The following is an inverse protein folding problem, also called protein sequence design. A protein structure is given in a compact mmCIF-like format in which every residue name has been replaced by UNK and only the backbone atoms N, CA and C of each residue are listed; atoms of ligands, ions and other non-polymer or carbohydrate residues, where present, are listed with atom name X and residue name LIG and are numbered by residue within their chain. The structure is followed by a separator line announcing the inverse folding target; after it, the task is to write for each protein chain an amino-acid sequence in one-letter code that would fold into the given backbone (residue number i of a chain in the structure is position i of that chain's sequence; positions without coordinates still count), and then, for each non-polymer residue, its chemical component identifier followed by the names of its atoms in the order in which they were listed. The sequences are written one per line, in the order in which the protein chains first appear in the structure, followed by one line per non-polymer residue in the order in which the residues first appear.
data_IF_694473512004
#
_entry.id   IF_694473512004
#
_cell.length_a   1.000
_cell.length_b   1.000
_cell.length_c   1.000
_cell.angle_alpha   90.00
_cell.angle_beta   90.00
_cell.angle_gamma   90.00
#
_symmetry.space_group_name_H-M   'P 1'
#
loop_
_entity.id
_entity.type
_entity.pdbx_description
1 polymer ?
#
# COMPACT_ATOMS: atom_id res chain seq x y z
N UNK A 1 -15.16 10.03 4.69
CA UNK A 1 -14.07 9.15 4.26
C UNK A 1 -13.84 8.70 2.92
N UNK A 2 -13.15 8.78 2.31
CA UNK A 2 -12.88 8.05 1.06
C UNK A 2 -12.37 6.59 1.35
N UNK A 3 -13.03 5.67 1.30
CA UNK A 3 -11.77 4.35 1.52
C UNK A 3 -12.48 3.06 1.60
N UNK A 4 -12.03 2.13 1.77
CA UNK A 4 -12.39 0.68 1.92
C UNK A 4 -13.48 0.60 3.39
N UNK A 5 -14.53 -0.22 3.49
CA UNK A 5 -14.51 -1.01 4.17
C UNK A 5 -14.37 -2.33 4.65
N UNK A 6 -13.77 -2.74 4.17
CA UNK A 6 -13.11 -4.17 3.73
C UNK A 6 -12.22 -5.01 2.95
N UNK A 7 -11.78 -5.81 2.80
CA UNK A 7 -11.59 -6.59 2.02
C UNK A 7 -11.50 -8.16 1.57
N UNK A 8 -11.81 -8.54 0.59
CA UNK A 8 -11.38 -10.02 0.40
C UNK A 8 -10.88 -10.43 -0.55
N UNK A 9 -9.23 -11.11 -0.31
CA UNK A 9 -8.55 -11.86 -0.90
C UNK A 9 -8.58 -13.09 -1.13
N UNK A 10 -8.39 -13.64 -2.85
CA UNK A 10 -8.40 -14.80 -3.43
C UNK A 10 -6.67 -15.00 -4.00
N UNK A 11 -6.72 -15.92 -3.46
CA UNK A 11 -5.52 -16.40 -4.88
C UNK A 11 -4.12 -15.78 -4.77
N UNK A 12 -4.18 -15.16 -4.04
CA UNK A 12 -3.17 -13.75 -4.34
C UNK A 12 -1.46 -14.44 -3.05
N UNK A 13 -0.63 -14.63 -4.03
CA UNK A 13 0.68 -14.73 -3.58
C UNK A 13 0.39 -16.21 -2.19
N UNK A 14 0.69 -16.10 -0.87
CA UNK A 14 0.80 -17.09 -0.13
C UNK A 14 -0.83 -17.56 0.27
N UNK A 15 -1.46 -16.26 0.07
CA UNK A 15 -2.93 -16.51 0.64
C UNK A 15 -3.92 -16.72 -0.46
N UNK A 16 -4.83 -18.28 -0.09
CA UNK A 16 -5.57 -18.55 -0.58
C UNK A 16 -7.13 -18.23 -0.73
N UNK A 17 -7.08 -17.83 0.59
CA UNK A 17 -8.53 -17.06 1.11
C UNK A 17 -8.11 -15.75 2.06
N UNK A 18 -8.80 -15.14 2.28
CA UNK A 18 -8.58 -14.04 3.42
C UNK A 18 -9.84 -12.54 3.22
N UNK A 19 -10.16 -12.49 4.09
CA UNK A 19 -11.54 -11.83 4.37
C UNK A 19 -11.04 -10.58 5.57
N UNK A 20 -11.46 -9.61 5.99
CA UNK A 20 -10.83 -8.45 6.82
C UNK A 20 -11.95 -7.61 6.35
N UNK A 21 -12.76 -7.07 7.70
CA UNK A 21 -14.00 -6.70 7.64
C UNK A 21 -13.32 -5.08 8.58
N UNK A 22 -14.61 -4.09 8.60
CA UNK A 22 -14.42 -3.45 9.94
C UNK A 22 -13.17 -2.10 9.61
N UNK A 23 -12.48 -1.70 8.52
CA UNK A 23 -11.75 -0.79 8.56
C UNK A 23 -12.17 0.27 8.87
N UNK A 24 -11.26 0.92 9.30
CA UNK A 24 -11.49 2.50 9.89
C UNK A 24 -10.28 3.35 9.27
N UNK A 25 -10.27 4.61 9.88
CA UNK A 25 -9.23 5.53 9.67
C UNK A 25 -7.79 5.30 9.10
N UNK A 26 -7.22 4.51 10.35
CA UNK A 26 -6.24 3.91 10.25
C UNK A 26 -6.21 2.46 10.73
N UNK A 27 -5.85 1.58 10.28
CA UNK A 27 -5.37 -0.08 10.33
C UNK A 27 -4.24 -0.12 9.83
N UNK A 28 -4.07 -1.08 11.65
CA UNK A 28 -2.33 -1.82 11.62
C UNK A 28 -2.37 -3.39 11.30
N UNK A 29 -1.78 -3.84 10.68
CA UNK A 29 -1.51 -5.28 10.59
C UNK A 29 -0.90 -5.75 11.18
N UNK A 30 -1.25 -6.78 12.24
CA UNK A 30 0.02 -7.35 12.80
C UNK A 30 0.22 -8.91 12.20
N UNK A 31 1.22 -9.49 12.58
CA UNK A 31 1.08 -11.29 12.62
C UNK A 31 2.57 -11.39 12.98
N UNK A 32 3.12 -12.79 13.02
CA UNK A 32 4.95 -13.04 12.65
C UNK A 32 4.89 -12.83 10.79
N UNK A 33 6.41 -12.79 11.07
CA UNK A 33 6.68 -12.90 9.62
C UNK A 33 5.92 -13.99 8.69
N UNK A 34 6.14 -13.18 7.29
CA UNK A 34 5.46 -14.72 6.54
C UNK A 34 4.14 -14.60 6.70
N UNK A 35 3.05 -13.97 7.61
CA UNK A 35 1.75 -14.33 8.08
C UNK A 35 0.72 -13.39 6.89
N UNK A 36 1.12 -12.86 5.99
CA UNK A 36 0.81 -12.24 4.91
C UNK A 36 0.80 -10.81 4.92
N UNK A 37 1.08 -10.03 5.82
CA UNK A 37 1.18 -8.72 6.07
C UNK A 37 0.92 -7.91 4.90
N UNK A 38 2.34 -7.84 4.46
CA UNK A 38 2.69 -7.18 3.23
C UNK A 38 1.55 -7.78 1.47
N UNK A 39 1.26 -8.87 2.06
CA UNK A 39 0.01 -9.34 0.87
C UNK A 39 -1.06 -8.48 0.96
N UNK A 40 -1.30 -8.31 2.35
CA UNK A 40 -2.63 -7.81 2.78
C UNK A 40 -2.51 -6.06 1.95
N UNK A 41 -1.56 -5.67 1.72
CA UNK A 41 -1.57 -3.90 2.02
C UNK A 41 -1.02 -4.13 0.24
N UNK A 42 -0.10 -5.15 -0.38
CA UNK A 42 -0.20 -5.47 -1.89
C UNK A 42 -1.32 -5.28 -2.22
N UNK A 43 -2.59 -6.38 -2.01
CA UNK A 43 -3.69 -6.53 -2.51
C UNK A 43 -4.70 -4.98 -2.48
N UNK A 44 -4.80 -4.42 -1.28
CA UNK A 44 -5.42 -3.24 -1.38
C UNK A 44 -4.65 -2.03 -2.14
N UNK A 45 -3.59 -1.96 -2.39
CA UNK A 45 -2.54 -1.05 -3.26
C UNK A 45 -3.17 -1.15 -4.71
N UNK A 46 -3.27 -2.91 -5.32
CA UNK A 46 -3.62 -3.43 -6.60
C UNK A 46 -4.55 -2.89 -6.61
N UNK A 47 -5.84 -2.73 -5.86
CA UNK A 47 -7.18 -2.74 -5.80
C UNK A 47 -8.00 -1.65 -5.76
N UNK A 48 -6.83 -0.12 -5.11
CA UNK A 48 -6.96 0.91 -4.61
C UNK A 48 -7.03 1.67 -6.56
N UNK A 49 -5.38 1.16 -7.46
CA UNK A 49 -5.62 1.64 -8.86
C UNK A 49 -5.85 0.40 -9.51
N UNK A 50 -6.74 -0.25 -9.74
CA UNK A 50 -7.17 -1.25 -10.62
C UNK A 50 -7.52 -1.05 -11.62
N UNK A 51 -7.27 -0.15 -12.45
CA UNK A 51 -7.45 0.07 -13.87
C UNK A 51 -6.12 0.42 -14.44
N UNK A 52 -4.75 0.35 -13.80
CA UNK A 52 -3.67 0.68 -14.03
C UNK A 52 -3.07 -0.77 -14.19
N UNK A 53 -2.76 -1.55 -15.64
CA UNK A 53 -1.89 -2.45 -15.97
C UNK A 53 -0.23 -2.58 -15.22
N UNK A 54 0.06 -1.43 -14.91
CA UNK A 54 1.58 -1.65 -14.71
C UNK A 54 1.83 -1.27 -13.30
N UNK A 55 0.38 -1.14 -12.05
CA UNK A 55 0.53 -1.88 -10.92
C UNK A 55 1.35 -2.96 -10.69
N UNK A 56 0.72 -3.92 -11.52
CA UNK A 56 1.27 -5.60 -10.61
C UNK A 56 2.90 -5.62 -11.06
N UNK A 57 3.16 -5.24 -11.83
CA UNK A 57 4.98 -5.19 -12.76
C UNK A 57 5.30 -3.92 -11.24
N UNK A 58 4.91 -2.97 -10.60
CA UNK A 58 4.89 -1.88 -10.09
C UNK A 58 5.77 -2.88 -8.78
N UNK A 59 4.88 -3.21 -8.26
CA UNK A 59 4.94 -4.32 -6.92
C UNK A 59 6.14 -5.11 -7.30
N UNK A 60 6.58 -5.85 -8.16
CA UNK A 60 7.60 -6.82 -8.21
C UNK A 60 8.89 -5.64 -7.78
N UNK A 61 9.03 -4.75 -8.92
CA UNK A 61 10.18 -3.99 -8.75
C UNK A 61 10.32 -3.20 -7.56
N UNK A 62 9.22 -3.41 -6.43
CA UNK A 62 9.67 -2.54 -5.44
C UNK A 62 10.15 -3.86 -4.49
N UNK A 63 10.12 -4.68 -4.79
CA UNK A 63 10.72 -6.06 -4.04
C UNK A 63 12.45 -6.22 -4.61
N UNK A 64 12.28 -6.64 -5.93
CA UNK A 64 13.66 -6.97 -6.61
C UNK A 64 15.00 -5.76 -6.93
N UNK A 65 14.01 -4.65 -6.67
CA UNK A 65 15.03 -3.06 -7.31
C UNK A 65 15.55 -3.47 -8.63
N UNK A 66 14.89 -4.44 -9.94
CA UNK A 66 15.49 -4.44 -10.94
C UNK A 66 14.15 -3.55 -11.58
N UNK A 67 14.86 -2.91 -12.73
CA UNK A 67 14.09 -2.29 -13.55
C UNK A 67 14.08 -2.68 -15.57
N UNK A 68 13.79 -3.78 -15.19
CA UNK A 68 13.49 -4.26 -16.73
C UNK A 68 11.90 -4.49 -17.09
N UNK A 69 11.70 -4.39 -18.48
CA UNK A 69 10.29 -4.46 -18.80
C UNK A 69 9.80 -6.09 -19.48
N UNK A 70 11.06 -6.91 -19.14
CA UNK A 70 10.97 -8.52 -19.56
C UNK A 70 10.43 -9.04 -18.38
N UNK A 71 9.92 -8.51 -17.48
CA UNK A 71 10.14 -9.13 -16.00
C UNK A 71 8.06 -9.17 -16.16
N UNK A 72 7.28 -9.14 -17.11
CA UNK A 72 6.41 -9.97 -17.03
C UNK A 72 5.84 -10.82 -16.30
N UNK A 73 6.73 -11.54 -16.65
CA UNK A 73 7.02 -13.31 -15.87
C UNK A 73 6.99 -13.49 -14.62
N UNK A 74 7.58 -12.48 -13.81
CA UNK A 74 7.65 -12.14 -12.74
C UNK A 74 6.47 -12.16 -11.85
N UNK A 75 5.37 -11.25 -12.35
CA UNK A 75 3.79 -11.15 -12.08
C UNK A 75 3.16 -12.40 -11.81
N UNK A 76 3.48 -13.76 -12.50
CA UNK A 76 3.59 -15.12 -11.60
C UNK A 76 3.48 -15.37 -10.03
N UNK A 77 4.57 -14.76 -9.57
CA UNK A 77 4.67 -15.04 -8.52
C UNK A 77 3.58 -14.04 -7.00
N UNK A 78 2.78 -13.15 -7.85
CA UNK A 78 1.86 -13.17 -7.50
C UNK A 78 0.36 -13.85 -7.21
N UNK A 79 0.55 -14.79 -8.08
CA UNK A 79 -0.73 -15.98 -8.06
C UNK A 79 -0.17 -17.27 -7.26
N UNK A 80 -1.48 -17.48 -6.52
CA UNK A 80 -1.46 -18.80 -5.33
C UNK A 80 -0.35 -20.10 -6.28
N UNK A 81 0.46 -20.24 -5.23
CA UNK A 81 1.26 -21.47 -5.67
C UNK A 81 1.28 -21.27 -6.74
N UNK A 82 2.14 -20.43 -7.13
CA UNK A 82 2.44 -20.12 -8.81
C UNK A 82 1.73 -20.93 -9.96
N UNK A 83 0.52 -21.11 -9.78
CA UNK A 83 -0.52 -21.81 -10.90
C UNK A 83 -1.33 -20.57 -11.28
N UNK A 84 -1.09 -20.49 -12.64
CA UNK A 84 -1.75 -19.11 -13.14
C UNK A 84 -3.43 -19.61 -13.27
N UNK A 85 -3.71 -20.87 -13.46
CA UNK A 85 -5.49 -20.95 -13.28
C UNK A 85 -6.03 -20.09 -11.79
N UNK A 86 -4.95 -20.68 -10.83
CA UNK A 86 -5.47 -20.03 -9.27
C UNK A 86 -5.51 -17.73 -9.73
N UNK A 87 -6.68 -17.39 -10.28
CA UNK A 87 -6.60 -16.22 -10.63
C UNK A 87 -6.67 -15.43 -9.44
N UNK A 88 -5.47 -14.58 -9.16
CA UNK A 88 -5.62 -13.59 -7.93
C UNK A 88 -7.37 -12.52 -8.06
N UNK A 89 -8.00 -11.99 -7.33
CA UNK A 89 -8.85 -12.24 -6.99
C UNK A 89 -9.04 -11.02 -5.87
N UNK A 90 -9.58 -9.61 -5.89
CA UNK A 90 -9.98 -8.49 -4.44
C UNK A 90 -11.07 -8.27 -4.81
N UNK A 91 -12.19 -7.80 -3.92
CA UNK A 91 -13.27 -7.10 -3.47
C UNK A 91 -13.52 -6.64 -2.38
N UNK A 92 -14.12 -4.89 -2.91
CA UNK A 92 -14.18 -4.01 -1.26
C UNK A 92 -15.45 -3.62 -1.65
N UNK A 93 -16.31 -2.89 -0.40
CA UNK A 93 -16.95 -1.89 -0.63
C UNK A 93 -16.36 -1.05 0.23
N UNK A 94 -16.47 0.06 -0.53
CA UNK A 94 -15.72 1.60 -0.37
C UNK A 94 -16.97 2.23 1.04
N UNK A 95 -16.91 2.82 1.78
CA UNK A 95 -17.38 3.93 2.44
C UNK A 95 -18.58 4.58 1.66
N UNK A 96 -18.93 4.77 0.54
CA UNK A 96 -19.60 5.71 -0.06
C UNK A 96 -20.44 4.57 -0.43
N UNK A 97 -20.53 3.04 -0.26
CA UNK A 97 -21.72 2.20 -0.90
C UNK A 97 -21.23 1.53 -2.43
N UNK A 98 -19.88 1.88 -2.89
CA UNK A 98 -19.64 1.82 -4.08
C UNK A 98 -18.75 0.20 -3.64
N UNK A 99 -19.16 -0.79 -4.26
CA UNK A 99 -18.14 -1.92 -4.37
C UNK A 99 -17.53 -1.88 -5.41
N UNK A 100 -15.82 -2.60 -5.41
CA UNK A 100 -14.94 -2.94 -6.61
C UNK A 100 -14.56 -4.29 -6.57
N UNK A 101 -14.33 -4.84 -7.60
CA UNK A 101 -13.57 -6.19 -7.79
C UNK A 101 -12.65 -5.96 -8.98
N UNK A 102 -11.84 -6.70 -8.48
CA UNK A 102 -11.08 -6.54 -9.59
C UNK A 102 -10.12 -8.33 -9.92
N UNK A 103 -10.15 -9.06 -10.55
CA UNK A 103 -9.04 -10.56 -11.36
C UNK A 103 -8.29 -9.82 -11.97
N UNK A 104 -7.36 -10.51 -11.76
CA UNK A 104 -6.05 -10.49 -12.82
C UNK A 104 -5.64 -11.51 -13.53
N UNK A 105 -5.15 -11.49 -14.98
CA UNK A 105 -5.35 -12.84 -15.50
C UNK A 105 -3.45 -12.69 -16.33
N UNK A 106 -3.34 -13.57 -16.46
CA UNK A 106 -1.40 -13.75 -16.99
C UNK A 106 -1.39 -14.90 -17.70
N UNK A 107 -1.09 -14.80 -19.22
CA UNK A 107 -1.07 -15.58 -20.25
C UNK A 107 -0.19 -15.47 -21.29
N UNK A 108 -0.14 -16.14 -22.51
CA UNK A 108 0.49 -15.64 -23.79
C UNK A 108 -0.46 -15.69 -24.80
N UNK A 109 -0.54 -14.30 -25.72
CA UNK A 109 -1.01 -14.52 -27.28
C UNK A 109 0.01 -14.02 -27.71
N UNK A 110 -0.51 -14.37 -29.38
CA UNK A 110 0.51 -14.25 -30.11
C UNK A 110 0.78 -12.64 -30.89
N UNK A 111 -0.78 -12.11 -30.71
CA UNK A 111 -0.56 -10.80 -31.27
C UNK A 111 -1.95 -9.83 -30.34
N UNK A 112 -1.33 -8.60 -30.19
CA UNK A 112 -1.72 -7.43 -29.55
C UNK A 112 -3.17 -7.70 -29.93
N UNK A 113 -3.91 -7.43 -31.06
CA UNK A 113 -5.09 -7.62 -31.98
C UNK A 113 -5.86 -8.78 -31.21
N UNK A 114 -5.42 -10.06 -31.00
CA UNK A 114 -6.51 -11.21 -30.43
C UNK A 114 -7.06 -10.99 -29.36
N UNK A 115 -7.17 -9.68 -28.63
CA UNK A 115 -7.46 -8.80 -27.81
C UNK A 115 -9.04 -8.46 -27.64
N UNK A 116 -9.60 -8.20 -29.08
CA UNK A 116 -10.87 -7.52 -29.44
C UNK A 116 -11.64 -8.67 -29.66
N UNK A 117 -11.75 -9.80 -28.99
CA UNK A 117 -12.62 -10.51 -28.16
C UNK A 117 -13.74 -10.29 -27.37
N UNK A 118 -15.22 -10.69 -27.29
CA UNK A 118 -15.82 -10.29 -26.51
C UNK A 118 -15.37 -10.64 -24.80
N UNK A 119 -15.87 -9.44 -23.81
CA UNK A 119 -15.54 -10.03 -22.41
C UNK A 119 -15.99 -11.63 -21.88
N UNK A 120 -17.05 -12.24 -22.21
CA UNK A 120 -18.09 -13.42 -22.25
C UNK A 120 -17.41 -14.37 -22.54
N UNK A 121 -16.16 -14.52 -23.39
CA UNK A 121 -15.71 -15.49 -23.92
C UNK A 121 -14.41 -16.62 -23.14
N UNK A 122 -14.50 -17.56 -22.43
CA UNK A 122 -13.72 -17.80 -21.74
C UNK A 122 -12.22 -18.22 -22.73
N UNK A 123 -11.14 -17.95 -22.05
CA UNK A 123 -9.95 -17.96 -22.81
C UNK A 123 -9.46 -19.39 -22.73
N UNK A 124 -9.59 -20.27 -23.99
CA UNK A 124 -9.30 -21.19 -24.28
C UNK A 124 -7.71 -21.30 -23.74
N UNK A 125 -7.01 -21.98 -22.34
CA UNK A 125 -5.51 -21.47 -22.36
C UNK A 125 -5.29 -22.84 -22.60
N UNK A 126 -4.43 -22.99 -24.16
CA UNK A 126 -3.68 -24.13 -24.78
C UNK A 126 -2.32 -24.41 -23.70
N UNK A 127 -2.39 -25.60 -23.28
CA UNK A 127 -1.27 -26.31 -22.76
C UNK A 127 0.04 -26.12 -23.36
N UNK A 128 0.76 -25.22 -23.96
CA UNK A 128 1.82 -25.01 -24.64
C UNK A 128 2.72 -24.30 -23.36
N UNK A 129 3.46 -24.59 -23.29
CA UNK A 129 4.87 -23.88 -22.36
C UNK A 129 5.20 -22.95 -23.00
N UNK A 130 4.33 -21.74 -23.39
CA UNK A 130 5.46 -20.35 -23.69
C UNK A 130 5.13 -19.50 -22.18
N UNK A 131 6.02 -18.40 -22.41
CA UNK A 131 6.20 -17.87 -21.23
C UNK A 131 5.25 -16.63 -21.39
N UNK A 132 4.37 -16.12 -20.42
CA UNK A 132 3.48 -15.51 -20.53
C UNK A 132 3.83 -13.74 -20.57
N UNK A 133 3.38 -13.86 -21.62
CA UNK A 133 3.44 -11.90 -22.13
C UNK A 133 2.44 -11.17 -22.20
N UNK A 134 1.37 -11.61 -21.72
CA UNK A 134 0.04 -10.47 -21.65
C UNK A 134 -0.74 -10.68 -20.09
N UNK A 135 -0.75 -9.51 -19.56
CA UNK A 135 -0.92 -9.33 -17.88
C UNK A 135 -2.69 -8.49 -18.40
N UNK A 136 -3.57 -9.10 -18.08
CA UNK A 136 -5.19 -8.54 -18.28
C UNK A 136 -5.23 -8.15 -16.65
N UNK A 137 -6.77 -7.35 -16.60
CA UNK A 137 -6.99 -6.56 -15.69
C UNK A 137 -8.45 -6.68 -16.18
N UNK A 138 -9.35 -7.59 -15.19
CA UNK A 138 -11.29 -7.27 -15.57
C UNK A 138 -11.52 -6.60 -14.19
N UNK A 139 -11.87 -5.83 -13.76
CA UNK A 139 -12.41 -4.99 -13.22
C UNK A 139 -13.61 -4.36 -13.28
N UNK A 140 -14.53 -4.54 -11.84
CA UNK A 140 -16.17 -4.22 -12.35
C UNK A 140 -16.31 -3.29 -10.99
N UNK A 141 -17.30 -2.49 -11.31
CA UNK A 141 -17.71 -0.69 -10.59
C UNK A 141 -19.06 -1.45 -10.09
N UNK A 142 -19.69 -1.77 -9.35
CA UNK A 142 -21.27 -2.02 -8.62
C UNK A 142 -21.60 -0.82 -7.89
N UNK A 143 -22.65 -0.35 -8.48
CA UNK A 143 -23.16 1.09 -7.82
C UNK A 143 -24.60 0.57 -7.64
N UNK A 144 -25.77 1.23 -6.70
CA UNK A 144 -27.03 1.37 -6.76
C UNK A 144 -27.84 1.47 -8.31
N UNK A 145 -26.94 1.60 -9.91
CA UNK A 145 -27.12 1.83 -10.63
C UNK A 145 -26.84 0.30 -11.43
N UNK A 146 -26.59 -0.78 -10.96
CA UNK A 146 -25.85 -1.90 -11.24
C UNK A 146 -24.49 -2.04 -11.19
N UNK A 147 -24.15 -2.86 -12.26
CA UNK A 147 -22.86 -3.13 -12.32
C UNK A 147 -21.91 -2.71 -13.75
N UNK A 148 -21.09 -2.14 -13.73
CA UNK A 148 -20.35 -1.90 -15.41
C UNK A 148 -18.64 -2.82 -15.46
N UNK A 149 -18.35 -3.50 -15.77
CA UNK A 149 -17.31 -4.18 -16.74
C UNK A 149 -16.41 -3.35 -17.00
N UNK A 150 -14.90 -3.52 -16.63
CA UNK A 150 -14.25 -3.10 -17.89
C UNK A 150 -12.50 -3.86 -17.72
N UNK A 151 -12.17 -3.54 -18.94
CA UNK A 151 -10.67 -4.04 -18.91
C UNK A 151 -9.66 -2.97 -18.61
N UNK A 152 -8.12 -3.64 -18.61
CA UNK A 152 -7.06 -3.05 -18.58
C UNK A 152 -5.90 -4.33 -18.91
N UNK A 153 -4.56 -3.65 -20.15
CA UNK A 153 -4.32 -4.90 -20.27
C UNK A 153 -2.87 -4.40 -20.56
N UNK A 154 -1.83 -5.10 -20.06
CA UNK A 154 -0.40 -4.98 -20.49
C UNK A 154 0.44 -6.20 -21.62
N UNK A 155 0.56 -5.65 -22.58
CA UNK A 155 1.18 -7.04 -23.84
C UNK A 155 2.34 -6.16 -23.38
N UNK A 156 3.14 -7.45 -24.08
CA UNK A 156 4.52 -6.94 -23.93
C UNK A 156 5.30 -8.38 -25.09
N UNK A 157 5.70 -7.60 -26.69
CA UNK A 157 6.57 -8.55 -27.88
C UNK A 157 7.68 -9.24 -27.13
N UNK A 158 7.89 -9.83 -28.38
CA UNK A 158 9.25 -10.91 -28.53
C UNK A 158 10.46 -9.31 -28.14
N UNK A 159 10.34 -8.19 -28.55
CA UNK A 159 11.53 -7.33 -28.77
C UNK A 159 11.62 -6.37 -27.30
N UNK A 160 10.63 -6.87 -25.73
CA UNK A 160 10.11 -6.63 -25.07
C UNK A 160 10.06 -4.80 -24.94
N UNK A 161 8.98 -4.83 -26.21
CA UNK A 161 8.09 -3.54 -26.01
C UNK A 161 7.02 -3.50 -25.70
N UNK A 162 6.67 -2.77 -24.60
CA UNK A 162 5.67 -3.17 -24.07
C UNK A 162 4.44 -2.03 -24.93
N UNK A 163 2.92 -2.54 -24.80
CA UNK A 163 1.56 -1.75 -25.03
C UNK A 163 0.70 -1.91 -24.27
N UNK A 164 0.27 -1.20 -23.63
CA UNK A 164 -0.56 -0.73 -22.62
C UNK A 164 -1.88 -0.30 -23.55
N UNK A 165 -3.51 -1.05 -22.97
CA UNK A 165 -4.66 -0.70 -23.01
C UNK A 165 -5.10 -0.34 -22.16
N UNK A 166 -5.73 1.04 -21.83
CA UNK A 166 -6.56 1.41 -20.45
C UNK A 166 -8.01 1.31 -21.06
N UNK A 167 -8.62 0.94 -20.17
CA UNK A 167 -10.50 1.41 -20.03
C UNK A 167 -10.07 3.03 -20.16
N UNK A 168 -10.77 3.19 -21.58
CA UNK A 168 -11.25 5.06 -21.84
C UNK A 168 -12.60 5.66 -21.24
N UNK A 169 -13.35 4.47 -20.65
CA UNK A 169 -14.52 4.61 -20.36
C UNK A 169 -14.59 4.64 -18.75
N UNK A 170 -13.68 4.36 -17.91
CA UNK A 170 -13.29 3.96 -16.54
C UNK A 170 -12.05 5.55 -16.24
N UNK A 171 -12.02 6.63 -15.24
CA UNK A 171 -11.62 7.35 -14.62
C UNK A 171 -11.36 6.62 -13.49
N UNK A 172 -10.39 6.43 -13.08
CA UNK A 172 -10.06 5.85 -11.23
C UNK A 172 -10.03 7.29 -10.46
N UNK A 173 -10.64 6.83 -9.82
CA UNK A 173 -10.95 8.07 -8.62
C UNK A 173 -10.18 7.82 -7.08
N UNK A 174 -9.60 6.66 -7.00
CA UNK A 174 -8.40 6.00 -5.92
C UNK A 174 -7.17 6.31 -6.30
N UNK A 175 -6.49 6.45 -5.45
CA UNK A 175 -4.79 6.68 -5.48
C UNK A 175 -4.18 5.96 -4.33
N UNK A 176 -3.37 5.37 -4.10
CA UNK A 176 -2.64 4.64 -3.35
C UNK A 176 -1.00 4.84 -3.22
N UNK A 177 -0.64 5.36 -2.31
CA UNK A 177 0.79 5.42 -2.29
C UNK A 177 1.77 4.36 -1.37
N UNK A 178 2.19 3.42 -1.85
CA UNK A 178 3.49 2.55 -1.11
C UNK A 178 4.42 2.47 -0.10
N UNK A 179 4.27 2.80 0.71
CA UNK A 179 6.00 2.79 1.47
C UNK A 179 6.08 1.32 1.77
N UNK A 180 7.24 1.31 1.13
CA UNK A 180 7.40 -0.37 1.48
C UNK A 180 9.06 -0.58 2.17
N UNK A 181 9.23 -1.08 3.19
CA UNK A 181 10.54 -1.34 4.05
C UNK A 181 11.69 -0.90 3.30
N UNK A 182 11.93 -1.28 2.27
CA UNK A 182 12.80 -1.48 1.43
C UNK A 182 13.33 -0.26 0.39
N UNK A 183 12.23 0.02 0.35
CA UNK A 183 11.83 1.36 -0.83
C UNK A 183 11.89 3.37 -0.09
N UNK A 184 12.64 4.35 -0.14
CA UNK A 184 12.57 5.11 -0.07
C UNK A 184 11.70 5.76 -0.92
N UNK A 185 10.59 6.70 -1.40
CA UNK A 185 9.77 6.79 -2.14
C UNK A 185 11.07 7.45 -3.60
N UNK A 186 10.49 7.07 -4.47
CA UNK A 186 11.74 7.57 -5.16
C UNK A 186 11.04 9.17 -6.03
N UNK A 187 9.91 9.15 -5.34
CA UNK A 187 9.19 10.41 -6.16
C UNK A 187 9.00 11.72 -4.55
N UNK A 188 9.87 11.75 -3.75
CA UNK A 188 10.16 12.16 -2.47
C UNK A 188 10.40 13.97 -3.00
N UNK A 189 11.04 14.19 -3.90
CA UNK A 189 11.17 15.25 -4.28
C UNK A 189 9.47 16.12 -5.28
N UNK A 190 9.39 15.04 -6.12
CA UNK A 190 7.71 15.35 -6.47
C UNK A 190 6.47 15.60 -5.48
N UNK A 191 6.73 15.06 -4.71
CA UNK A 191 5.58 15.10 -3.30
C UNK A 191 5.54 16.52 -2.73
N UNK A 192 7.07 16.68 -2.55
CA UNK A 192 7.23 17.87 -1.33
C UNK A 192 7.31 18.97 -2.67
N UNK A 193 7.41 18.83 -3.63
CA UNK A 193 7.14 20.18 -4.73
C UNK A 193 5.62 20.16 -5.02
N UNK A 194 4.61 19.67 -4.79
CA UNK A 194 3.54 19.99 -4.46
C UNK A 194 2.74 20.36 -3.66
N UNK A 195 3.37 19.95 -2.31
CA UNK A 195 3.25 20.52 -1.23
C UNK A 195 3.26 21.63 -1.12
N UNK A 196 4.56 22.35 -1.79
CA UNK A 196 5.47 23.72 -1.85
C UNK A 196 4.21 24.73 -2.10
N UNK A 197 3.88 23.95 -3.64
CA UNK A 197 3.15 24.90 -4.73
C UNK A 197 1.68 25.51 -3.26
N UNK A 198 1.39 24.31 -2.98
CA UNK A 198 0.73 24.60 -2.04
C UNK A 198 0.52 25.69 -0.47
N UNK A 199 1.96 25.88 -0.46
CA UNK A 199 2.06 26.84 0.62
C UNK A 199 1.93 26.16 1.67
N UNK A 200 2.26 24.18 1.70
CA UNK A 200 2.36 23.70 3.12
C UNK A 200 3.96 23.47 3.32
N UNK A 201 4.71 23.86 3.57
CA UNK A 201 6.41 23.58 3.11
C UNK A 201 6.51 24.03 5.17
N UNK A 202 5.99 25.07 5.90
CA UNK A 202 6.14 25.14 7.30
C UNK A 202 5.31 24.22 7.91
N UNK A 203 4.09 23.97 7.59
CA UNK A 203 3.35 22.63 8.08
C UNK A 203 4.37 20.96 8.27
N UNK A 204 5.07 20.91 7.13
CA UNK A 204 5.82 20.33 6.94
C UNK A 204 7.11 20.04 8.12
N UNK A 205 7.68 21.32 7.72
CA UNK A 205 9.26 21.71 8.39
C UNK A 205 8.49 21.30 10.41
N UNK A 206 7.43 22.05 10.60
CA UNK A 206 6.71 21.63 11.90
C UNK A 206 6.64 20.11 12.46
N UNK A 207 6.18 19.54 11.64
CA UNK A 207 6.62 18.24 11.48
C UNK A 207 7.77 17.65 11.78
N UNK A 208 8.77 17.80 11.14
CA UNK A 208 10.29 17.41 11.04
C UNK A 208 10.97 17.91 12.54
N UNK A 209 10.37 19.14 12.88
CA UNK A 209 11.03 19.54 14.01
C UNK A 209 10.64 19.08 14.92
N UNK A 210 9.54 18.44 15.02
CA UNK A 210 9.46 16.94 16.29
C UNK A 210 10.07 16.44 16.37
N UNK A 211 10.00 15.32 15.19
CA UNK A 211 11.11 14.61 14.61
C UNK A 211 12.47 14.92 15.34
N UNK A 212 13.26 16.13 14.97
CA UNK A 212 14.47 16.15 15.26
C UNK A 212 14.47 17.46 15.75
N UNK A 213 14.68 18.68 16.92
CA UNK A 213 14.57 19.93 16.73
C UNK A 213 15.73 21.02 16.35
N UNK A 214 16.97 20.32 15.64
CA UNK A 214 17.88 20.92 15.17
C UNK A 214 17.91 21.34 13.39
N UNK A 215 16.34 20.90 12.82
CA UNK A 215 16.21 20.98 11.87
C UNK A 215 15.22 22.44 11.65
N UNK A 216 16.18 23.25 10.65
CA UNK A 216 15.56 24.60 10.20
C UNK A 216 14.89 24.73 9.22
N UNK A 217 15.55 23.79 8.18
CA UNK A 217 15.20 24.23 6.56
C UNK A 217 14.87 22.81 6.03
N UNK A 218 13.80 23.20 4.73
CA UNK A 218 13.69 21.67 4.09
C UNK A 218 13.66 22.89 2.67
N UNK A 219 14.50 22.05 1.77
CA UNK A 219 14.71 22.60 0.35
C UNK A 219 14.27 21.66 -0.80
N UNK A 220 14.07 22.36 -2.47
CA UNK A 220 14.29 21.34 -3.25
C UNK A 220 15.31 22.00 -4.36
N UNK A 221 16.43 21.66 -4.16
CA UNK A 221 17.42 22.01 -5.23
C UNK A 221 17.99 21.06 -6.75
N UNK A 222 17.72 21.33 -7.59
CA UNK A 222 17.81 19.90 -8.47
C UNK A 222 17.31 18.89 -8.63
N UNK A 223 16.04 18.87 -8.57
CA UNK A 223 15.39 17.56 -8.36
C UNK A 223 15.73 16.94 -7.25
N UNK A 224 16.92 17.14 -6.40
CA UNK A 224 16.94 16.50 -5.00
C UNK A 224 16.56 17.28 -3.82
N UNK A 225 16.43 16.06 -2.74
CA UNK A 225 15.70 17.04 -1.69
C UNK A 225 16.90 17.68 -0.55
N UNK A 226 17.02 18.63 0.13
CA UNK A 226 17.84 19.49 0.82
C UNK A 226 17.19 19.15 2.62
N UNK A 227 18.38 18.91 3.29
CA UNK A 227 17.37 19.57 5.07
C UNK A 227 18.35 20.41 5.46
N UNK A 228 18.25 21.12 6.22
CA UNK A 228 19.21 22.18 6.86
C UNK A 228 19.08 21.67 8.70
N UNK A 229 20.10 22.31 9.31
CA UNK A 229 20.72 21.93 10.55
C UNK A 229 21.04 22.96 11.32
N UNK A 230 20.42 23.63 12.57
CA UNK A 230 21.60 24.57 12.92
C UNK A 230 22.66 24.64 13.38
N UNK A 231 23.37 23.01 13.75
CA UNK A 231 24.66 22.76 13.75
C UNK A 231 25.85 22.63 12.86
N UNK A 232 24.82 22.98 11.58
CA UNK A 232 25.81 22.63 10.02
C UNK A 232 25.56 23.73 9.18
N UNK A 233 26.30 24.25 8.80
CA UNK A 233 26.51 25.41 8.17
C UNK A 233 25.90 25.45 6.41
N UNK A 234 26.28 24.20 6.30
CA UNK A 234 25.87 23.98 4.78
C UNK A 234 24.78 22.66 4.81
N UNK A 235 23.41 23.03 3.95
CA UNK A 235 22.25 21.70 3.56
C UNK A 235 23.01 20.94 3.13
N UNK A 236 22.51 19.40 4.13
CA UNK A 236 22.56 18.29 3.13
C UNK A 236 21.56 17.67 2.64
N UNK A 237 22.27 17.02 1.44
CA UNK A 237 21.07 15.93 0.76
C UNK A 237 20.04 15.02 1.34
N UNK A 238 19.03 14.96 1.50
CA UNK A 238 18.48 13.58 2.44
C UNK A 238 19.32 12.19 2.29
N UNK A 239 19.87 12.22 1.37
CA UNK A 239 20.18 11.01 0.81
C UNK A 239 21.32 11.02 1.95
N UNK A 240 21.91 11.58 2.31
CA UNK A 240 22.96 11.83 3.57
C UNK A 240 22.12 11.49 5.11
N UNK A 241 20.93 11.60 4.96
CA UNK A 241 20.76 11.68 6.48
C UNK A 241 20.53 10.71 6.72
N UNK A 242 20.47 10.07 8.29
CA UNK A 242 20.40 9.52 9.02
C UNK A 242 18.76 8.53 8.13
N UNK A 243 18.52 6.90 8.28
CA UNK A 243 17.58 6.27 7.64
C UNK A 243 16.39 6.39 8.12
N UNK A 244 15.79 6.73 9.60
CA UNK A 244 15.23 6.70 10.30
C UNK A 244 14.37 8.47 10.02
N UNK A 245 15.31 9.90 9.49
CA UNK A 245 14.58 10.88 9.10
C UNK A 245 14.19 11.09 8.08
N UNK A 246 15.35 10.01 6.63
CA UNK A 246 14.43 10.01 5.54
C UNK A 246 13.14 9.38 5.26
N UNK A 247 13.00 8.09 6.38
CA UNK A 247 11.57 7.21 6.24
C UNK A 247 10.62 8.06 6.99
N UNK A 248 10.80 8.60 8.01
CA UNK A 248 9.75 10.10 8.52
C UNK A 248 9.22 10.48 7.74
N UNK A 249 10.52 11.23 6.59
CA UNK A 249 9.76 12.63 5.86
C UNK A 249 9.16 11.88 4.70
N UNK A 250 9.84 10.98 4.16
CA UNK A 250 8.51 9.93 3.00
C UNK A 250 7.48 9.50 3.59
N UNK A 251 7.17 9.74 4.58
CA UNK A 251 5.69 9.01 4.64
C UNK A 251 5.00 9.76 5.50
N UNK A 252 5.76 11.22 5.87
CA UNK A 252 5.11 12.40 6.02
C UNK A 252 4.90 13.08 5.31
N UNK A 253 5.57 13.19 4.04
CA UNK A 253 5.26 13.80 2.46
C UNK A 253 4.40 13.24 1.89
N UNK A 254 4.29 11.95 1.58
CA UNK A 254 3.33 11.22 0.93
C UNK A 254 2.42 11.38 1.33
N UNK A 255 2.13 11.38 2.69
CA UNK A 255 0.39 10.83 3.47
C UNK A 255 0.16 12.39 3.24
N UNK A 256 0.83 13.41 3.42
CA UNK A 256 -0.37 15.04 3.09
C UNK A 256 0.06 15.04 1.81
N UNK A 257 0.75 14.47 0.71
CA UNK A 257 0.41 14.49 -1.01
C UNK A 257 -0.96 14.35 -1.24
N UNK A 258 -2.18 15.46 -1.61
CA UNK A 258 -3.45 15.34 -2.03
C UNK A 258 -3.78 14.38 -2.96
N UNK A 259 -2.96 13.90 -3.93
CA UNK A 259 -3.03 12.85 -4.64
C UNK A 259 -3.64 11.62 -4.29
N UNK A 260 -3.05 11.41 -3.31
CA UNK A 260 -3.15 10.16 -2.78
C UNK A 260 -4.34 9.35 -1.90
N UNK A 261 -5.16 9.02 -1.96
CA UNK A 261 -6.50 8.86 -1.42
C UNK A 261 -6.25 7.74 -0.39
N UNK A 262 -5.22 6.74 -0.68
CA UNK A 262 -5.06 5.91 0.63
C UNK A 262 -3.40 5.87 0.75
N UNK A 263 -2.82 5.33 1.91
CA UNK A 263 -1.42 5.47 2.38
C UNK A 263 -1.18 4.18 3.01
N UNK A 264 -0.36 3.55 2.54
CA UNK A 264 0.09 2.04 2.94
C UNK A 264 2.11 2.01 3.23
N UNK A 265 1.81 1.43 4.30
CA UNK A 265 3.12 1.44 5.22
C UNK A 265 3.27 0.24 5.70
N UNK A 266 4.03 -0.78 5.01
CA UNK A 266 5.05 -1.84 5.62
C UNK A 266 5.77 -1.60 5.98
N UNK A 267 6.16 -2.37 7.66
CA UNK A 267 6.90 -2.44 8.05
C UNK A 267 7.50 -0.87 8.82
N UNK A 268 6.39 0.05 9.58
CA UNK A 268 6.37 1.42 9.88
C UNK A 268 7.49 1.68 10.91
N UNK A 269 8.03 0.19 11.83
CA UNK A 269 8.92 0.06 12.34
C UNK A 269 10.32 0.19 11.88
N UNK A 270 10.99 0.02 10.64
CA UNK A 270 12.04 -0.77 10.22
C UNK A 270 12.77 1.09 9.84
N UNK A 271 13.87 0.88 10.24
CA UNK A 271 14.45 2.13 10.51
C UNK A 271 14.56 3.50 10.92
N UNK A 272 13.62 2.86 11.87
CA UNK A 272 13.32 4.01 13.28
C UNK A 272 14.07 3.62 14.65
N UNK A 273 14.47 4.39 14.85
CA UNK A 273 14.24 4.21 16.48
C UNK A 273 13.46 4.36 17.13
N UNK A 274 13.45 3.72 18.46
CA UNK A 274 12.06 3.31 19.18
C UNK A 274 11.49 4.69 19.57
N UNK A 275 12.47 5.92 20.34
CA UNK A 275 12.07 7.15 20.49
C UNK A 275 11.37 8.49 19.30
N UNK A 276 11.46 7.82 18.02
CA UNK A 276 10.41 8.46 16.72
C UNK A 276 9.22 7.36 16.76
N UNK A 277 8.64 6.46 17.45
CA UNK A 277 7.46 5.78 17.54
C UNK A 277 6.39 6.60 17.67
N UNK A 278 6.53 7.04 18.80
CA UNK A 278 4.91 8.09 19.30
C UNK A 278 5.20 9.65 18.50
N UNK A 279 5.99 9.91 18.05
CA UNK A 279 5.53 10.87 17.11
C UNK A 279 5.38 11.30 15.47
N UNK A 280 5.76 9.70 15.03
CA UNK A 280 5.24 8.90 13.75
C UNK A 280 3.55 9.01 13.73
N UNK A 281 3.66 8.05 14.71
CA UNK A 281 2.09 7.67 15.11
C UNK A 281 1.10 9.15 14.79
N UNK A 282 1.78 9.88 16.00
CA UNK A 282 1.06 11.32 16.30
C UNK A 282 0.68 11.90 14.75
N UNK A 283 1.76 12.19 14.67
CA UNK A 283 2.01 12.68 12.60
C UNK A 283 1.00 11.57 11.74
N UNK A 284 0.76 10.67 11.37
CA UNK A 284 0.65 9.90 11.23
C UNK A 284 -1.87 9.90 11.05
N UNK A 285 -1.56 10.03 12.57
CA UNK A 285 -3.25 9.87 12.88
C UNK A 285 -3.60 11.58 12.58
N UNK A 286 -2.68 12.50 12.85
CA UNK A 286 -3.30 14.22 12.80
C UNK A 286 -3.18 14.40 10.93
N UNK A 287 -2.19 13.86 10.30
CA UNK A 287 -2.58 13.51 8.72
C UNK A 287 -3.62 12.77 8.00
N UNK A 288 -4.05 11.95 8.78
CA UNK A 288 -4.69 11.19 8.36
C UNK A 288 -6.57 11.89 8.58
N UNK A 289 -6.58 12.39 9.24
CA UNK A 289 -7.35 13.25 10.14
C UNK A 289 -8.09 14.50 9.39
N UNK A 290 -6.67 15.30 9.45
CA UNK A 290 -7.01 16.56 8.54
C UNK A 290 -6.65 16.38 7.28
N UNK A 291 -6.73 15.27 6.68
CA UNK A 291 -6.74 15.11 4.90
C UNK A 291 -8.17 14.11 4.39
N UNK A 292 -8.28 13.79 5.43
CA UNK A 292 -9.73 12.37 5.28
C UNK A 292 -9.16 11.64 4.86
N UNK A 293 -7.71 11.15 4.68
CA UNK A 293 -7.02 9.94 4.01
C UNK A 293 -7.23 8.77 4.87
N UNK A 294 -7.25 7.65 4.17
CA UNK A 294 -7.62 5.90 4.79
C UNK A 294 -5.82 5.59 5.21
N UNK A 295 -5.51 5.18 6.02
CA UNK A 295 -3.92 4.67 6.45
C UNK A 295 -4.21 2.65 6.59
N UNK A 296 -3.26 1.96 5.98
CA UNK A 296 -3.07 1.08 5.91
C UNK A 296 -1.50 0.76 6.57
N UNK A 297 -1.38 -0.01 7.88
CA UNK A 297 0.09 -0.26 8.35
C UNK A 297 0.40 -1.29 8.80
N UNK A 298 1.58 -2.02 8.18
CA UNK A 298 1.65 -3.43 8.95
C UNK A 298 3.16 -3.11 9.97
N UNK A 299 3.00 -3.92 10.96
CA UNK A 299 4.03 -3.69 12.23
C UNK A 299 4.20 -5.04 12.77
N UNK A 300 5.76 -5.94 12.52
CA UNK A 300 5.91 -6.86 13.80
C UNK A 300 7.04 -6.46 15.08
N UNK A 301 7.12 -5.05 15.58
CA UNK A 301 7.16 -4.65 16.38
C UNK A 301 6.47 -4.56 17.83
N UNK A 302 6.46 -5.06 18.70
CA UNK A 302 5.55 -4.94 20.14
C UNK A 302 5.96 -3.00 20.40
N UNK A 303 7.41 -3.12 20.61
CA UNK A 303 7.23 -1.50 21.04
C UNK A 303 6.59 -0.80 20.42
N UNK A 304 7.00 -0.28 19.26
CA UNK A 304 5.94 0.03 18.20
C UNK A 304 4.29 -0.01 18.39
N UNK A 305 3.66 -0.99 19.04
CA UNK A 305 2.35 -1.37 19.79
C UNK A 305 2.15 -0.23 21.11
N UNK A 306 2.94 -0.91 21.87
CA UNK A 306 2.79 0.01 22.90
C UNK A 306 3.09 1.50 22.73
N UNK A 307 3.63 2.03 21.71
CA UNK A 307 3.95 3.82 21.87
C UNK A 307 2.38 4.09 21.00
N UNK A 308 2.12 3.38 20.38
CA UNK A 308 0.85 3.44 19.65
C UNK A 308 -0.55 3.50 20.53
N UNK A 309 -0.44 2.47 21.79
CA UNK A 309 -0.84 2.35 22.47
C UNK A 309 -0.89 3.57 23.44
N UNK A 310 0.45 4.30 24.13
CA UNK A 310 0.26 5.43 24.65
C UNK A 310 0.25 6.94 24.02
N UNK A 311 0.28 6.54 22.52
CA UNK A 311 -0.32 8.27 21.66
C UNK A 311 -1.69 8.02 22.27
N UNK A 312 -2.52 6.61 21.83
CA UNK A 312 -4.29 6.67 21.80
C UNK A 312 -4.79 6.99 23.19
N UNK A 313 -3.84 6.63 24.60
CA UNK A 313 -4.24 7.07 25.65
C UNK A 313 -4.16 8.88 25.68
N UNK A 314 -3.11 9.07 25.05
CA UNK A 314 -3.01 11.17 25.32
C UNK A 314 -3.84 11.95 24.14
N UNK A 315 -4.55 10.93 23.67
CA UNK A 315 -4.82 11.60 22.10
C UNK A 315 -6.62 10.50 21.92
N UNK A 316 -7.40 10.44 22.88
CA UNK A 316 -8.88 9.56 23.04
C UNK A 316 -9.27 10.09 21.80
N UNK A 317 -9.18 10.99 20.96
CA UNK A 317 -9.98 11.35 20.13
C UNK A 317 -9.73 10.70 18.57
N UNK A 318 -8.46 9.74 18.22
CA UNK A 318 -8.30 9.17 17.63
C UNK A 318 -8.51 7.40 17.88
N UNK A 319 -9.04 7.38 18.61
CA UNK A 319 -9.44 5.82 19.23
C UNK A 319 -10.49 5.41 18.59
N UNK A 320 -11.51 6.06 18.22
CA UNK A 320 -12.32 5.47 17.59
C UNK A 320 -12.16 5.09 15.91
N UNK A 321 -11.03 5.61 15.76
CA UNK A 321 -10.10 5.91 14.30
C UNK A 321 -9.32 4.74 14.07
N UNK A 322 -8.93 4.10 14.75
CA UNK A 322 -7.45 3.02 14.94
C UNK A 322 -8.83 1.40 14.81
N UNK A 323 -8.25 0.77 13.69
CA UNK A 323 -8.34 -0.68 13.67
C UNK A 323 -6.96 -1.62 13.71
N UNK A 324 -6.99 -2.52 14.46
CA UNK A 324 -5.68 -3.86 14.46
C UNK A 324 -6.38 -4.98 14.24
N UNK A 325 -5.29 -5.36 13.57
CA UNK A 325 -5.52 -6.83 12.83
C UNK A 325 -4.57 -7.70 13.26
N UNK A 326 -4.95 -8.73 13.74
CA UNK A 326 -3.39 -10.30 13.86
C UNK A 326 -3.90 -10.88 12.53
N UNK A 327 -2.90 -10.76 11.56
CA UNK A 327 -3.07 -12.00 10.03
C UNK A 327 -2.58 -13.01 10.99
N UNK A 328 -3.36 -14.13 11.13
CA UNK A 328 -2.28 -15.43 11.16
C UNK A 328 -2.81 -16.71 10.15
N UNK A 329 -1.37 -17.28 9.88
CA UNK A 329 -1.95 -18.54 8.86
C UNK A 329 -2.25 -19.86 9.37
N UNK A 330 -3.04 -20.45 9.81
CA UNK A 330 -3.39 -21.66 10.16
C UNK A 330 -3.22 -22.81 9.33
N UNK A 331 -3.26 -24.41 10.09
CA UNK A 331 -3.02 -25.24 9.42
C UNK A 331 -4.19 -25.75 8.82
N UNK A 332 -5.58 -25.38 9.49
CA UNK A 332 -6.48 -25.97 9.52
C UNK A 332 -7.97 -24.57 8.72
N UNK A 333 -7.62 -23.59 8.78
CA UNK A 333 -8.35 -22.70 8.20
C UNK A 333 -7.64 -21.91 7.33
N UNK A 334 -6.64 -21.76 7.20
CA UNK A 334 -5.86 -21.26 6.04
C UNK A 334 -5.48 -19.56 6.87
N UNK A 335 -5.49 -18.29 6.09
CA UNK A 335 -5.28 -17.40 6.76
C UNK A 335 -6.94 -16.48 7.19
N UNK A 336 -6.48 -15.90 8.26
CA UNK A 336 -7.54 -15.37 9.46
C UNK A 336 -6.87 -14.12 9.58
N UNK A 337 -7.96 -13.42 9.83
CA UNK A 337 -7.72 -12.01 10.54
C UNK A 337 -8.65 -11.58 11.90
N UNK A 338 -7.82 -11.83 13.32
CA UNK A 338 -8.59 -11.34 14.30
C UNK A 338 -8.59 -9.73 14.70
N UNK A 339 -9.62 -8.91 14.74
CA UNK A 339 -9.80 -7.32 14.63
C UNK A 339 -9.61 -7.25 16.46
N UNK A 340 -9.23 -6.18 16.54
CA UNK A 340 -9.20 -5.22 17.66
C UNK A 340 -9.28 -4.04 17.57
N UNK A 341 -10.45 -3.55 18.76
CA UNK A 341 -10.42 -1.87 18.94
C UNK A 341 -9.14 -1.66 20.04
N UNK A 342 -9.06 -0.17 20.12
CA UNK A 342 -8.72 0.25 21.23
C UNK A 342 -8.40 -0.59 22.40
N UNK A 343 -10.11 -0.69 23.13
CA UNK A 343 -9.45 -1.34 24.10
C UNK A 343 -9.00 -2.54 23.92
N UNK A 344 -9.12 -3.54 23.12
CA UNK A 344 -8.15 -5.00 22.99
C UNK A 344 -6.75 -4.49 23.08
N UNK A 345 -6.48 -3.19 22.33
CA UNK A 345 -4.72 -2.90 22.33
C UNK A 345 -4.54 -2.69 23.54
N UNK A 346 -5.46 -1.90 24.57
CA UNK A 346 -4.68 -1.17 26.10
C UNK A 346 -4.83 -2.45 26.95
N UNK A 347 -5.64 -3.02 26.80
CA UNK A 347 -5.60 -4.96 27.76
C UNK A 347 -4.83 -5.47 27.49
N UNK A 348 -4.42 -5.97 25.75
CA UNK A 348 -3.22 -6.10 26.21
C UNK A 348 -1.78 -5.97 26.23
N UNK A 349 -1.47 -4.61 25.97
CA UNK A 349 0.01 -4.31 26.58
C UNK A 349 -0.55 -3.73 28.08
N UNK A 350 -1.60 -3.76 28.54
CA UNK A 350 -1.55 -3.88 30.26
C UNK A 350 -1.45 -5.44 31.03
N UNK A 351 -1.68 -6.32 30.46
CA UNK A 351 -2.00 -7.49 30.67
C UNK A 351 -0.65 -8.25 30.07
N UNK A 352 0.22 -7.70 29.23
CA UNK A 352 1.22 -8.18 28.53
C UNK A 352 0.59 -9.51 27.99
N UNK A 353 -0.26 -9.54 26.90
CA UNK A 353 -1.00 -10.37 26.12
C UNK A 353 -0.15 -10.02 25.18
N UNK A 354 0.26 -11.26 24.36
CA UNK A 354 0.83 -11.44 22.86
C UNK A 354 -0.08 -10.79 22.03
N UNK A 355 -0.15 -9.83 21.20
CA UNK A 355 -1.15 -9.72 19.76
C UNK A 355 -0.70 -10.54 18.49
N UNK A 356 0.35 -10.74 18.28
CA UNK A 356 1.20 -11.44 17.22
C UNK A 356 0.91 -12.32 16.48
N UNK A 357 0.11 -13.17 17.50
CA UNK A 357 -0.09 -14.70 17.41
C UNK A 357 0.57 -15.32 18.17
N UNK A 358 0.63 -16.77 18.37
CA UNK A 358 0.90 -18.10 19.00
C UNK A 358 1.55 -18.64 17.85
N UNK A 359 2.77 -19.25 17.97
CA UNK A 359 3.47 -19.92 17.27
C UNK A 359 2.47 -21.47 16.72
#
# INVERSE_FOLDING_TARGET
MEGFKNIDIKNFRGIKHLSIDDFSRVNVFLGQNNSGKSSVLEAIFLLAGMSNPDLPLNLNKARTRIFRIAYLQEVRYQFNNLNLKNTPEFSSQQMDGVSRHLQMRLFHTETADDYTQSIDEPLILTETVRMPNTLELLFDITTANGTKHFRSSLFVNQSDAASRQESKEYIEKNSAVLFSADLLSSNLANDLSELFKRKQKNILLEHLQKFDTRINALEILNNDVYIGFDDIKEMLPVSMAGDGLRRYLNIIAGSANPGNTMILIDEIDNGLHYSAYKKLWEAIFALAAATNKQVFITTHSKETLCCLNGMLEEHPEYQQDMRLYTIAKTLKKGHQAYKYTYEGLSGACENNVELRGMA
#
